data_IF_229659765511
#
_entry.id   IF_229659765511
#
_cell.length_a   1.000
_cell.length_b   1.000
_cell.length_c   1.000
_cell.angle_alpha   90.00
_cell.angle_beta   90.00
_cell.angle_gamma   90.00
#
_symmetry.space_group_name_H-M   'P 1'
#
loop_
_entity.id
_entity.type
_entity.pdbx_description
1 polymer ?
#
# COMPACT_ATOMS: atom_id res chain seq x y z
N UNK A 1 -29.17 18.67 -16.34
CA UNK A 1 -27.74 19.02 -16.40
C UNK A 1 -27.06 17.81 -16.29
N UNK A 2 -27.59 16.84 -14.75
CA UNK A 2 -27.28 15.58 -14.86
C UNK A 2 -27.27 14.63 -15.73
N UNK A 3 -28.78 14.49 -16.83
CA UNK A 3 -28.68 13.43 -17.29
C UNK A 3 -28.03 13.33 -18.46
N UNK A 4 -27.51 14.63 -18.99
CA UNK A 4 -25.96 14.62 -19.97
C UNK A 4 -24.68 14.06 -19.63
N UNK A 5 -24.48 14.12 -18.41
CA UNK A 5 -23.29 13.71 -17.66
C UNK A 5 -23.43 12.21 -17.59
N UNK A 6 -24.67 11.46 -16.99
CA UNK A 6 -25.18 10.33 -16.99
C UNK A 6 -24.38 9.36 -18.21
N UNK A 7 -25.43 10.28 -19.02
CA UNK A 7 -25.80 9.79 -20.42
C UNK A 7 -23.56 9.81 -21.30
N UNK A 8 -22.94 11.03 -20.92
CA UNK A 8 -21.33 10.65 -21.24
C UNK A 8 -20.90 9.49 -20.97
N UNK A 9 -21.29 9.46 -19.71
CA UNK A 9 -20.40 8.80 -18.74
C UNK A 9 -20.41 7.08 -18.89
N UNK A 10 -22.10 6.63 -19.20
CA UNK A 10 -22.42 5.46 -19.92
C UNK A 10 -21.77 5.36 -21.01
N UNK A 11 -21.68 6.28 -22.31
CA UNK A 11 -21.04 5.94 -23.36
C UNK A 11 -19.22 5.69 -23.39
N UNK A 12 -19.07 6.34 -22.29
CA UNK A 12 -17.65 5.87 -22.11
C UNK A 12 -17.33 4.56 -21.61
N UNK A 13 -18.04 4.32 -19.91
CA UNK A 13 -18.26 2.68 -19.94
C UNK A 13 -18.54 1.73 -21.55
N UNK A 14 -19.48 2.19 -22.41
CA UNK A 14 -19.78 0.95 -23.03
C UNK A 14 -18.79 0.78 -24.07
N UNK A 15 -18.10 1.80 -24.16
CA UNK A 15 -17.05 2.05 -25.64
C UNK A 15 -15.95 1.33 -24.99
N UNK A 16 -15.34 1.66 -23.12
CA UNK A 16 -14.37 0.38 -22.41
C UNK A 16 -14.57 -0.98 -22.52
N UNK A 17 -16.15 -1.37 -22.62
CA UNK A 17 -16.33 -2.93 -22.58
C UNK A 17 -16.42 -3.05 -24.05
N UNK A 18 -16.69 -1.86 -24.89
CA UNK A 18 -16.78 -2.44 -26.50
C UNK A 18 -15.36 -3.09 -26.62
N UNK A 19 -14.78 -2.20 -26.67
CA UNK A 19 -13.47 -2.20 -26.61
C UNK A 19 -11.98 -3.84 -26.35
N UNK A 20 -12.72 -3.62 -24.58
CA UNK A 20 -12.33 -4.90 -24.24
C UNK A 20 -13.13 -6.49 -24.59
N UNK A 21 -14.05 -6.34 -24.97
CA UNK A 21 -14.35 -7.81 -25.93
C UNK A 21 -14.00 -7.72 -27.51
N UNK A 22 -13.79 -6.86 -27.75
CA UNK A 22 -12.67 -6.63 -29.05
C UNK A 22 -11.65 -7.05 -29.12
N UNK A 23 -11.00 -6.83 -28.81
CA UNK A 23 -9.68 -7.18 -28.13
C UNK A 23 -8.98 -8.65 -27.18
N UNK A 24 -10.51 -9.02 -26.95
CA UNK A 24 -10.45 -10.19 -25.81
C UNK A 24 -9.10 -9.94 -25.00
N UNK A 25 -9.65 -8.93 -24.12
CA UNK A 25 -8.59 -8.44 -23.00
C UNK A 25 -8.45 -9.60 -22.05
N UNK A 26 -7.43 -10.19 -21.60
CA UNK A 26 -7.39 -11.14 -20.54
C UNK A 26 -6.88 -9.99 -19.46
N UNK A 27 -7.68 -10.69 -17.97
CA UNK A 27 -7.33 -9.78 -16.90
C UNK A 27 -6.17 -8.96 -16.88
N UNK A 28 -4.93 -9.68 -17.13
CA UNK A 28 -3.50 -8.74 -17.18
C UNK A 28 -3.44 -7.47 -18.68
N UNK A 29 -3.70 -7.63 -19.37
CA UNK A 29 -3.81 -6.88 -20.46
C UNK A 29 -4.81 -5.33 -19.89
N UNK A 30 -5.86 -5.69 -19.05
CA UNK A 30 -6.30 -4.95 -18.34
C UNK A 30 -6.04 -4.13 -17.25
N UNK A 31 -4.94 -4.78 -16.15
CA UNK A 31 -3.98 -4.05 -15.10
C UNK A 31 -2.93 -3.47 -16.24
N UNK A 32 -2.53 -3.82 -17.41
CA UNK A 32 -1.69 -3.08 -18.30
C UNK A 32 -2.28 -1.84 -19.16
N UNK A 33 -3.54 -2.00 -19.11
CA UNK A 33 -3.97 -0.68 -19.56
C UNK A 33 -4.24 0.31 -18.57
N UNK A 34 -4.43 -0.27 -17.46
CA UNK A 34 -4.20 0.99 -15.89
C UNK A 34 -2.31 0.89 -15.92
N UNK A 35 -1.67 0.39 -15.77
CA UNK A 35 -0.08 0.59 -15.76
C UNK A 35 0.81 -0.50 -16.52
N UNK A 36 0.99 0.04 -17.61
CA UNK A 36 1.59 -0.80 -18.89
C UNK A 36 3.37 -0.75 -18.42
N UNK A 37 3.71 -0.41 -17.09
CA UNK A 37 4.89 -0.34 -16.53
C UNK A 37 5.04 -1.50 -15.20
N UNK A 38 3.96 -2.08 -15.23
CA UNK A 38 4.11 -2.97 -14.18
C UNK A 38 3.50 -4.11 -14.70
N UNK A 39 2.26 -4.09 -15.39
CA UNK A 39 1.45 -5.46 -16.02
C UNK A 39 1.53 -5.49 -17.54
N UNK A 40 2.68 -4.75 -18.50
CA UNK A 40 2.79 -4.82 -19.76
C UNK A 40 3.74 -5.97 -19.74
N UNK A 41 4.74 -6.25 -20.94
CA UNK A 41 5.17 -7.24 -21.18
C UNK A 41 6.50 -7.13 -20.74
N UNK A 42 6.75 -8.33 -20.28
CA UNK A 42 8.45 -8.68 -19.03
C UNK A 42 9.30 -8.12 -20.52
N UNK A 43 10.41 -7.35 -19.54
CA UNK A 43 11.38 -6.68 -19.92
C UNK A 43 12.68 -7.52 -19.52
N UNK A 44 13.56 -7.61 -19.93
CA UNK A 44 14.71 -8.52 -19.87
C UNK A 44 15.63 -8.49 -18.56
N UNK A 45 16.06 -8.92 -17.31
CA UNK A 45 16.41 -9.02 -17.15
C UNK A 45 16.15 -8.81 -14.71
N UNK A 46 14.97 -8.84 -15.12
CA UNK A 46 14.47 -9.23 -13.79
C UNK A 46 15.09 -10.55 -13.19
N UNK A 47 15.45 -10.20 -12.03
CA UNK A 47 15.97 -11.38 -10.83
C UNK A 47 14.90 -12.46 -10.94
N UNK A 48 15.22 -13.79 -10.68
CA UNK A 48 14.27 -14.65 -9.82
C UNK A 48 13.83 -14.69 -8.57
N UNK A 49 14.78 -13.73 -7.73
CA UNK A 49 14.26 -13.23 -6.51
C UNK A 49 13.12 -12.05 -6.17
N UNK A 50 13.47 -10.95 -7.73
CA UNK A 50 12.42 -10.00 -7.31
C UNK A 50 11.14 -10.07 -7.51
N UNK A 51 10.48 -9.88 -6.92
CA UNK A 51 8.77 -9.60 -6.98
C UNK A 51 8.69 -9.20 -7.99
N UNK A 52 7.22 -9.57 -8.53
CA UNK A 52 6.81 -9.65 -9.93
C UNK A 52 6.11 -8.60 -10.06
N UNK A 53 5.23 -7.92 -8.87
CA UNK A 53 4.41 -6.65 -8.31
C UNK A 53 4.89 -6.15 -6.99
N UNK A 54 4.96 -4.63 -7.19
CA UNK A 54 4.93 -4.02 -5.76
C UNK A 54 3.51 -3.22 -5.97
N UNK A 55 2.91 -3.72 -4.75
CA UNK A 55 1.37 -3.19 -4.48
C UNK A 55 1.47 -2.22 -3.37
N UNK A 56 0.65 -1.16 -3.28
CA UNK A 56 0.22 -0.40 -1.71
C UNK A 56 -1.17 -0.67 -1.71
N UNK A 57 -1.42 -1.10 -0.18
CA UNK A 57 -2.59 -1.06 0.28
C UNK A 57 -3.25 -0.60 1.51
N UNK A 58 -4.22 0.56 1.49
CA UNK A 58 -4.40 1.28 2.70
C UNK A 58 -6.25 1.67 2.62
N UNK A 59 -6.49 1.94 4.19
CA UNK A 59 -8.18 2.23 3.98
C UNK A 59 -7.82 4.07 4.34
N UNK A 60 -8.70 4.70 3.35
CA UNK A 60 -9.46 5.75 3.96
C UNK A 60 -10.61 5.75 4.81
N UNK A 61 -10.94 6.30 5.98
CA UNK A 61 -12.31 6.56 6.69
C UNK A 61 -12.68 7.98 6.42
N UNK A 62 -11.97 9.05 5.93
CA UNK A 62 -12.46 10.09 5.86
C UNK A 62 -13.69 10.19 4.92
N UNK A 63 -13.31 9.23 3.41
CA UNK A 63 -14.15 9.48 2.45
C UNK A 63 -16.00 8.58 2.68
N UNK A 64 -16.27 8.64 3.83
CA UNK A 64 -17.24 8.11 4.85
C UNK A 64 -18.51 9.10 3.54
N UNK A 65 -19.61 8.65 3.53
CA UNK A 65 -20.69 9.07 3.51
C UNK A 65 -22.09 8.41 4.79
N UNK A 66 -22.88 9.69 4.63
CA UNK A 66 -24.22 9.66 5.66
C UNK A 66 -25.51 9.10 5.08
N UNK A 67 -25.92 8.24 5.80
CA UNK A 67 -26.88 7.67 5.53
C UNK A 67 -28.12 8.48 5.29
N UNK A 68 -28.55 9.57 6.18
CA UNK A 68 -29.44 10.79 5.67
C UNK A 68 -29.24 11.67 4.14
N UNK A 69 -28.40 11.25 3.51
CA UNK A 69 -27.86 12.08 2.39
C UNK A 69 -28.90 11.09 1.15
N UNK A 70 -29.33 11.94 0.67
CA UNK A 70 -30.29 11.87 -0.95
C UNK A 70 -31.15 10.90 -0.52
N UNK A 71 -32.20 11.23 -1.62
CA UNK A 71 -33.22 9.71 -1.61
C UNK A 71 -32.12 8.77 -3.12
N UNK A 72 -32.07 7.64 -2.62
CA UNK A 72 -31.69 7.15 -3.61
C UNK A 72 -32.56 6.74 -4.84
N UNK A 73 -31.80 6.95 -5.66
CA UNK A 73 -32.96 6.42 -7.39
C UNK A 73 -33.03 5.00 -7.46
N UNK A 74 -33.96 4.43 -7.27
CA UNK A 74 -34.02 3.00 -7.74
C UNK A 74 -33.83 2.59 -8.71
N UNK A 75 -32.72 3.08 -9.78
CA UNK A 75 -32.31 2.20 -10.77
C UNK A 75 -30.88 1.15 -9.90
N UNK A 76 -30.37 0.09 -10.39
CA UNK A 76 -29.93 -0.74 -10.35
C UNK A 76 -28.00 -0.23 -10.20
N UNK A 77 -27.54 -0.04 -9.21
CA UNK A 77 -26.45 0.54 -9.51
C UNK A 77 -25.65 -0.34 -9.85
N UNK A 78 -24.50 0.49 -11.04
CA UNK A 78 -23.94 -0.49 -11.79
C UNK A 78 -22.41 0.20 -10.81
N UNK A 79 -21.80 -0.88 -10.65
CA UNK A 79 -20.45 -0.87 -10.37
C UNK A 79 -19.40 -0.15 -11.26
N UNK A 80 -19.03 0.68 -11.01
CA UNK A 80 -17.90 1.56 -11.78
C UNK A 80 -16.58 1.00 -11.96
N UNK A 81 -15.99 0.97 -12.85
CA UNK A 81 -14.64 -0.04 -13.35
C UNK A 81 -13.52 -0.42 -12.61
N UNK A 82 -12.96 0.61 -11.65
CA UNK A 82 -12.33 0.27 -10.55
C UNK A 82 -12.72 -0.24 -9.48
N UNK A 83 -14.16 0.23 -9.17
CA UNK A 83 -14.68 -0.72 -7.81
C UNK A 83 -14.71 -2.04 -7.72
N UNK A 84 -14.64 -2.93 -7.14
CA UNK A 84 -14.97 -4.00 -6.81
C UNK A 84 -16.42 -4.64 -6.69
N UNK A 85 -17.13 -5.67 -7.45
CA UNK A 85 -18.81 -5.50 -6.81
C UNK A 85 -18.69 -6.18 -5.42
N UNK A 86 -20.01 -5.65 -4.76
CA UNK A 86 -19.74 -5.86 -3.45
C UNK A 86 -20.26 -7.16 -3.59
N UNK A 87 -21.26 -8.13 -4.51
CA UNK A 87 -21.45 -9.60 -4.22
C UNK A 87 -20.50 -10.34 -4.34
N UNK A 88 -19.14 -9.88 -5.53
CA UNK A 88 -17.69 -10.40 -5.16
C UNK A 88 -17.11 -10.46 -4.05
N UNK A 89 -17.39 -9.27 -3.19
CA UNK A 89 -16.79 -8.99 -2.19
C UNK A 89 -17.02 -9.88 -1.11
N UNK A 90 -18.71 -9.80 -1.28
CA UNK A 90 -18.89 -10.76 0.39
C UNK A 90 -18.76 -12.19 0.17
N UNK A 91 -18.56 -12.85 -1.36
CA UNK A 91 -18.20 -14.13 -2.06
C UNK A 91 -16.48 -14.57 -2.01
N UNK A 92 -16.00 -13.69 -1.53
CA UNK A 92 -14.54 -13.55 -1.25
C UNK A 92 -14.30 -13.52 0.55
N UNK A 93 -15.32 -12.90 0.87
CA UNK A 93 -15.29 -12.35 2.67
C UNK A 93 -15.80 -13.79 2.99
N UNK A 94 -16.25 -14.69 2.50
CA UNK A 94 -17.12 -15.84 2.78
C UNK A 94 -15.92 -17.22 2.48
N UNK A 95 -15.71 -16.92 1.63
CA UNK A 95 -14.30 -18.17 1.39
C UNK A 95 -13.23 -18.46 2.19
N UNK A 96 -13.29 -16.85 2.64
CA UNK A 96 -12.08 -16.44 3.91
C UNK A 96 -12.46 -17.31 5.17
N UNK A 97 -13.85 -17.14 5.29
CA UNK A 97 -14.55 -17.67 7.00
C UNK A 97 -14.05 -19.05 6.98
N UNK A 98 -14.46 -20.23 5.27
CA UNK A 98 -14.74 -21.22 5.11
C UNK A 98 -13.05 -21.92 5.05
N UNK A 99 -12.26 -21.16 4.52
CA UNK A 99 -10.71 -21.61 4.81
C UNK A 99 -10.44 -21.84 5.92
N UNK A 100 -10.76 -20.61 6.95
CA UNK A 100 -10.41 -20.77 8.20
C UNK A 100 -10.97 -21.78 9.17
N UNK A 101 -11.71 -22.06 8.73
CA UNK A 101 -12.33 -23.48 9.85
C UNK A 101 -10.88 -24.97 9.22
N UNK A 102 -10.54 -24.62 8.91
CA UNK A 102 -9.30 -26.36 8.61
C UNK A 102 -8.05 -25.75 8.74
N UNK A 103 -7.52 -24.27 9.04
CA UNK A 103 -6.02 -24.20 9.59
C UNK A 103 -5.80 -23.99 11.27
N UNK A 104 -5.31 -24.78 12.27
CA UNK A 104 -5.01 -24.63 13.48
C UNK A 104 -4.50 -23.16 13.53
N UNK A 105 -4.77 -21.95 14.55
CA UNK A 105 -4.13 -20.71 14.70
C UNK A 105 -3.22 -20.94 15.42
N UNK A 106 -1.60 -21.01 15.15
CA UNK A 106 -1.19 -20.30 15.99
C UNK A 106 -0.58 -18.61 16.22
N UNK A 107 -0.90 -19.19 17.52
CA UNK A 107 -1.03 -17.06 17.96
C UNK A 107 -0.02 -16.95 18.14
N UNK A 108 1.13 -16.41 17.46
CA UNK A 108 2.00 -15.24 17.62
C UNK A 108 1.23 -13.81 17.05
N UNK A 109 0.59 -13.45 17.76
CA UNK A 109 0.41 -11.67 17.88
C UNK A 109 1.58 -11.28 17.47
N UNK A 110 1.92 -10.17 16.90
CA UNK A 110 3.14 -9.52 17.04
C UNK A 110 2.49 -8.24 17.61
N UNK A 111 3.85 -8.37 18.63
CA UNK A 111 3.38 -7.02 19.80
C UNK A 111 3.23 -5.45 19.50
N UNK A 112 3.42 -5.41 18.13
CA UNK A 112 3.14 -3.91 17.20
C UNK A 112 1.95 -3.73 16.92
N UNK A 113 0.71 -4.86 16.75
CA UNK A 113 -0.74 -5.12 16.31
C UNK A 113 -1.42 -4.36 17.62
N UNK A 114 -0.83 -4.71 18.84
CA UNK A 114 -1.77 -4.04 20.33
C UNK A 114 -1.07 -2.39 20.42
N UNK A 115 0.02 -1.99 20.26
CA UNK A 115 0.51 -0.35 20.29
C UNK A 115 -0.11 0.87 19.74
N UNK A 116 -0.33 -0.25 18.68
CA UNK A 116 -0.91 1.35 17.03
C UNK A 116 -2.16 0.86 16.57
N UNK A 117 -3.24 1.51 16.73
CA UNK A 117 -4.58 1.47 16.54
C UNK A 117 -4.15 2.35 14.94
N UNK A 118 -4.06 1.99 13.82
CA UNK A 118 -4.13 2.32 12.79
C UNK A 118 -5.18 3.96 12.76
N UNK A 119 -5.01 4.92 12.72
CA UNK A 119 -5.77 5.77 12.97
C UNK A 119 -6.80 5.44 13.64
N UNK A 120 -7.10 5.25 14.97
CA UNK A 120 -7.67 4.87 16.12
C UNK A 120 -8.83 6.62 15.77
N UNK A 121 -9.79 6.46 15.24
CA UNK A 121 -11.39 7.69 14.60
C UNK A 121 -11.23 7.78 16.35
N UNK A 122 -11.14 8.74 16.76
CA UNK A 122 -11.59 9.13 18.14
C UNK A 122 -13.14 8.99 18.74
N UNK A 123 -13.94 8.48 17.60
CA UNK A 123 -15.28 8.22 16.83
C UNK A 123 -16.00 6.91 17.69
N UNK A 124 -16.08 6.46 18.52
CA UNK A 124 -16.60 5.47 18.91
C UNK A 124 -18.07 5.21 18.22
N UNK A 125 -18.48 3.68 18.36
CA UNK A 125 -19.37 2.86 17.51
C UNK A 125 -20.83 3.76 17.12
N UNK A 126 -20.56 4.91 18.35
CA UNK A 126 -22.03 5.79 18.30
C UNK A 126 -21.92 6.54 17.17
N UNK A 127 -20.69 7.02 16.23
CA UNK A 127 -20.36 7.91 14.91
C UNK A 127 -21.06 7.11 13.56
N UNK A 128 -20.64 6.04 13.65
CA UNK A 128 -20.77 4.86 12.67
C UNK A 128 -22.40 4.98 12.47
N UNK A 129 -23.32 4.35 13.14
CA UNK A 129 -24.68 4.73 13.44
C UNK A 129 -25.66 5.45 12.01
N UNK A 130 -24.77 6.51 11.80
CA UNK A 130 -25.39 7.46 10.95
C UNK A 130 -24.06 7.50 9.59
N UNK A 131 -23.56 6.30 9.22
CA UNK A 131 -23.30 6.62 8.23
C UNK A 131 -23.24 4.68 7.63
N UNK A 132 -23.81 4.90 6.07
CA UNK A 132 -23.78 3.82 4.73
C UNK A 132 -22.43 3.26 4.65
N UNK A 133 -21.86 4.11 4.30
CA UNK A 133 -19.94 4.05 3.65
C UNK A 133 -19.18 4.52 4.96
N UNK A 134 -18.63 3.50 5.50
CA UNK A 134 -17.85 3.78 6.39
C UNK A 134 -16.08 4.35 5.50
N UNK A 135 -15.91 3.80 4.74
CA UNK A 135 -14.78 4.29 4.22
C UNK A 135 -14.45 3.83 2.78
N UNK A 136 -13.20 3.90 2.17
CA UNK A 136 -12.59 3.43 1.10
C UNK A 136 -11.71 2.08 0.95
N UNK A 137 -11.25 1.13 1.24
CA UNK A 137 -9.79 0.58 0.90
C UNK A 137 -9.67 0.83 -0.53
N UNK A 138 -7.91 1.09 -0.77
CA UNK A 138 -7.56 1.30 -2.22
C UNK A 138 -6.64 0.32 -2.26
N UNK A 139 -5.71 -0.10 -3.37
CA UNK A 139 -4.90 -0.70 -4.02
C UNK A 139 -4.56 0.22 -5.00
N UNK A 140 -3.30 0.42 -5.33
CA UNK A 140 -2.25 0.85 -5.68
C UNK A 140 -1.00 0.14 -6.29
N UNK A 141 -0.27 0.56 -7.59
CA UNK A 141 1.01 -0.15 -7.99
C UNK A 141 1.70 0.89 -7.34
N UNK A 142 3.11 0.78 -7.69
CA UNK A 142 4.14 1.10 -7.53
C UNK A 142 4.20 2.82 -7.80
N UNK A 143 4.14 2.77 -9.09
CA UNK A 143 3.53 3.71 -9.93
C UNK A 143 2.24 4.69 -9.78
N UNK A 144 2.19 4.52 -8.45
CA UNK A 144 1.01 5.14 -8.33
C UNK A 144 -0.56 5.31 -8.94
N UNK A 145 -0.43 4.49 -9.63
CA UNK A 145 -1.67 3.89 -10.58
C UNK A 145 -3.09 2.99 -9.52
N UNK A 146 -4.16 3.90 -9.65
CA UNK A 146 -5.22 2.91 -8.70
C UNK A 146 -5.50 1.87 -9.58
N UNK A 147 -5.29 0.57 -8.88
CA UNK A 147 -5.86 -0.47 -9.51
C UNK A 147 -7.40 -1.11 -9.19
N UNK A 148 -7.55 -0.96 -7.72
CA UNK A 148 -9.17 -1.61 -7.42
C UNK A 148 -9.27 -0.43 -5.92
N UNK A 149 -10.75 -0.30 -6.16
CA UNK A 149 -11.21 -0.04 -4.82
C UNK A 149 -12.69 -0.58 -4.55
N UNK A 150 -12.49 -0.89 -3.11
CA UNK A 150 -13.78 -1.54 -2.18
C UNK A 150 -14.23 -0.06 -1.53
N UNK A 151 -15.61 -0.53 -1.33
CA UNK A 151 -16.03 0.56 -0.41
C UNK A 151 -16.28 -0.27 1.06
N UNK A 152 -15.80 0.18 1.94
CA UNK A 152 -16.24 -0.58 3.41
C UNK A 152 -17.35 -0.48 4.18
N UNK A 153 -17.88 -1.34 4.69
CA UNK A 153 -18.86 -1.20 5.34
C UNK A 153 -18.71 -1.61 6.78
N UNK A 154 -19.12 -0.97 7.48
CA UNK A 154 -18.63 -1.18 8.98
C UNK A 154 -17.37 -0.79 9.14
N UNK A 155 -16.80 -1.75 10.44
CA UNK A 155 -15.13 -1.40 11.30
C UNK A 155 -14.13 -2.45 11.09
N UNK A 156 -13.78 -3.20 10.64
CA UNK A 156 -12.93 -4.52 11.06
C UNK A 156 -11.89 -4.74 10.27
N UNK A 157 -10.74 -4.45 10.31
CA UNK A 157 -9.59 -5.25 10.46
C UNK A 157 -9.21 -6.39 10.73
N UNK A 158 -9.43 -7.43 10.63
CA UNK A 158 -8.67 -8.97 11.73
C UNK A 158 -8.67 -10.47 10.60
N UNK A 159 -7.15 -10.24 9.84
CA UNK A 159 -6.72 -11.35 9.31
C UNK A 159 -5.39 -11.20 8.62
N UNK A 160 -4.48 -11.62 9.68
CA UNK A 160 -3.42 -11.85 8.41
C UNK A 160 -3.62 -13.40 8.33
N UNK A 161 -3.09 -13.76 6.94
CA UNK A 161 -2.75 -14.91 6.17
C UNK A 161 -1.64 -15.11 5.85
N UNK A 162 -1.19 -16.41 6.41
CA UNK A 162 0.77 -16.88 6.34
C UNK A 162 0.15 -17.51 5.45
N UNK A 163 0.11 -16.59 3.49
CA UNK A 163 0.61 -17.45 2.51
C UNK A 163 1.94 -16.89 2.07
N UNK A 164 2.69 -18.35 1.96
CA UNK A 164 4.14 -18.51 1.47
C UNK A 164 4.34 -17.67 -0.26
N UNK A 165 3.85 -16.66 -0.19
CA UNK A 165 3.45 -15.92 -1.97
C UNK A 165 3.59 -14.30 -1.69
N UNK A 166 3.70 -13.82 -0.30
CA UNK A 166 3.57 -12.39 -0.48
C UNK A 166 4.55 -12.02 0.72
N UNK A 167 5.12 -10.89 0.37
CA UNK A 167 6.07 -9.82 1.80
C UNK A 167 4.93 -8.56 1.81
N UNK A 168 5.06 -8.31 2.95
CA UNK A 168 4.12 -7.61 3.48
C UNK A 168 5.73 -6.02 3.85
N UNK A 169 5.24 -5.12 3.91
CA UNK A 169 6.15 -4.08 4.13
C UNK A 169 5.12 -2.57 4.78
N UNK A 170 5.81 -2.02 5.56
CA UNK A 170 5.33 -1.16 5.74
C UNK A 170 5.40 0.19 5.25
N UNK A 171 4.71 1.23 4.95
CA UNK A 171 5.47 2.47 4.11
C UNK A 171 6.32 3.27 5.02
N UNK A 172 7.32 3.95 4.06
CA UNK A 172 8.37 4.60 4.72
C UNK A 172 8.01 5.77 5.30
N UNK A 173 7.26 6.38 5.73
CA UNK A 173 6.85 7.51 6.76
C UNK A 173 6.04 6.78 7.66
N UNK A 174 5.16 5.44 7.48
CA UNK A 174 4.79 4.79 8.62
C UNK A 174 5.54 4.35 9.70
N UNK A 175 7.11 3.64 8.79
CA UNK A 175 7.94 2.68 9.20
C UNK A 175 8.67 3.29 10.60
N UNK A 176 8.92 4.46 10.01
CA UNK A 176 9.90 5.50 10.93
C UNK A 176 8.78 5.38 12.83
N UNK A 177 7.52 5.71 12.52
CA UNK A 177 6.61 5.86 13.79
C UNK A 177 6.78 4.53 14.96
N UNK A 178 6.83 3.40 13.86
CA UNK A 178 7.01 1.98 14.47
C UNK A 178 7.90 2.03 15.33
N UNK A 179 8.26 0.81 16.64
CA UNK A 179 9.10 0.26 17.22
C UNK A 179 10.38 -0.32 16.09
N UNK A 180 11.91 -0.18 16.61
CA UNK A 180 12.87 -0.46 15.90
C UNK A 180 13.05 -1.98 15.15
N UNK A 181 12.07 -2.65 16.06
CA UNK A 181 11.74 -4.28 15.44
C UNK A 181 11.02 -4.20 14.48
N UNK A 182 9.34 -3.78 14.07
CA UNK A 182 8.91 -3.38 13.14
C UNK A 182 9.81 -3.01 11.75
N UNK A 183 10.62 -1.76 12.25
CA UNK A 183 11.05 -1.19 11.10
C UNK A 183 12.12 -2.09 10.72
N UNK A 184 12.66 -3.21 11.43
CA UNK A 184 13.62 -3.99 10.50
C UNK A 184 13.08 -5.27 9.80
N UNK A 185 11.66 -5.94 10.38
CA UNK A 185 10.55 -6.38 9.70
C UNK A 185 9.91 -6.13 8.72
N UNK A 186 9.78 -5.04 8.48
CA UNK A 186 8.98 -4.26 7.45
C UNK A 186 9.04 -2.88 6.99
N UNK A 187 10.30 -2.26 6.88
CA UNK A 187 10.86 -0.95 6.33
C UNK A 187 11.55 -1.84 5.15
N UNK A 188 10.58 -1.28 3.81
CA UNK A 188 11.09 -1.44 2.71
C UNK A 188 12.61 -0.99 2.36
N UNK A 189 13.22 0.36 2.81
CA UNK A 189 14.23 0.61 3.18
C UNK A 189 15.45 -0.71 3.61
N UNK A 190 15.56 -1.24 4.48
CA UNK A 190 15.54 -1.95 5.22
C UNK A 190 15.85 -3.66 4.95
N UNK A 191 14.69 -4.02 4.17
CA UNK A 191 14.68 -4.92 3.31
C UNK A 191 15.11 -4.82 2.31
N UNK A 192 15.46 -6.15 1.47
CA UNK A 192 15.24 -6.30 0.03
C UNK A 192 14.07 -6.37 -0.70
N UNK A 193 14.28 -6.70 -2.04
CA UNK A 193 13.41 -6.83 -3.26
C UNK A 193 12.13 -5.69 -3.02
N UNK A 194 12.00 -4.61 -2.36
CA UNK A 194 11.23 -3.31 -2.48
C UNK A 194 11.89 -2.53 -3.61
N UNK A 195 13.43 -2.34 -3.29
CA UNK A 195 13.74 -1.52 -4.42
C UNK A 195 13.96 0.02 -4.11
N UNK A 196 14.09 0.99 -4.37
CA UNK A 196 13.39 2.48 -3.89
C UNK A 196 12.10 2.84 -3.57
N UNK A 197 10.94 1.65 -3.91
CA UNK A 197 9.48 2.33 -3.58
C UNK A 197 9.54 3.09 -1.96
N UNK A 198 8.65 3.82 -2.09
CA UNK A 198 8.16 4.35 -0.33
C UNK A 198 7.21 3.67 -0.02
N UNK A 199 6.41 3.25 -0.36
CA UNK A 199 5.23 2.68 -0.28
C UNK A 199 4.00 3.60 -0.52
N UNK A 200 4.15 4.74 -0.25
CA UNK A 200 3.35 6.31 -0.27
C UNK A 200 2.39 6.51 -1.45
N UNK A 201 2.13 5.55 -2.17
CA UNK A 201 1.44 5.47 -3.33
C UNK A 201 -0.50 6.34 -3.11
N UNK A 202 -1.07 5.24 -1.87
CA UNK A 202 -2.21 5.44 -1.95
C UNK A 202 -1.83 7.04 -1.56
N UNK A 203 -1.36 7.45 -0.12
CA UNK A 203 -1.22 8.57 0.41
C UNK A 203 -1.69 9.77 -0.32
N UNK A 204 -0.63 9.51 -1.44
CA UNK A 204 -0.55 10.66 -2.79
C UNK A 204 -2.20 10.62 -3.57
N UNK A 205 -2.50 9.40 -3.67
CA UNK A 205 -3.94 9.60 -4.41
C UNK A 205 -5.05 9.59 -3.38
N UNK A 206 -5.10 9.56 -2.23
CA UNK A 206 -6.02 9.98 -1.14
C UNK A 206 -5.96 11.60 -0.95
N UNK A 207 -4.70 12.44 -0.95
CA UNK A 207 -4.42 13.25 -1.01
C UNK A 207 -5.03 14.06 -2.40
N UNK A 208 -4.79 13.66 -3.69
CA UNK A 208 -5.37 13.58 -5.05
C UNK A 208 -7.16 13.98 -5.12
N UNK A 209 -7.86 13.04 -4.02
CA UNK A 209 -9.04 12.24 -3.72
C UNK A 209 -10.13 13.19 -2.94
N UNK A 210 -8.97 13.78 -1.83
CA UNK A 210 -9.15 15.03 -1.00
C UNK A 210 -10.75 16.18 -1.21
N UNK A 211 -10.52 16.93 -2.83
CA UNK A 211 -11.17 17.31 -2.51
C UNK A 211 -12.92 16.77 -3.18
N UNK A 212 -13.04 15.76 -2.94
CA UNK A 212 -14.32 15.01 -3.57
C UNK A 212 -15.04 14.88 -2.18
N UNK A 213 -13.97 14.78 -0.67
CA UNK A 213 -14.72 14.46 0.55
C UNK A 213 -16.22 15.18 0.81
N UNK A 214 -15.57 16.18 1.01
CA UNK A 214 -16.59 17.75 1.54
C UNK A 214 -18.11 17.18 0.19
N UNK A 215 -18.09 16.84 -0.85
CA UNK A 215 -19.17 17.66 -1.56
C UNK A 215 -19.62 15.59 -1.80
N UNK A 216 -18.86 14.65 -1.60
CA UNK A 216 -19.52 13.64 -1.87
C UNK A 216 -20.34 13.11 -0.42
N UNK A 217 -19.85 13.55 0.49
CA UNK A 217 -20.00 13.14 1.48
C UNK A 217 -21.96 12.92 1.82
N UNK A 218 -22.78 14.16 0.86
CA UNK A 218 -24.03 14.14 1.31
C UNK A 218 -24.48 13.95 -0.62
N UNK A 219 -23.54 12.94 -1.55
CA UNK A 219 -24.35 12.35 -2.18
C UNK A 219 -25.18 11.17 -2.39
N UNK A 220 -25.61 10.77 -3.81
CA UNK A 220 -26.09 9.40 -4.00
C UNK A 220 -24.90 8.45 -3.58
N UNK A 221 -24.78 7.32 -3.29
CA UNK A 221 -24.39 6.07 -3.72
C UNK A 221 -23.70 6.14 -5.07
N UNK A 222 -24.52 6.43 -6.25
CA UNK A 222 -23.98 6.27 -7.24
C UNK A 222 -23.45 7.43 -8.05
N UNK A 223 -23.87 8.35 -7.68
CA UNK A 223 -22.93 9.73 -7.72
C UNK A 223 -21.70 9.29 -7.26
N UNK A 224 -21.76 9.43 -5.67
CA UNK A 224 -19.89 8.94 -4.85
C UNK A 224 -19.08 8.24 -5.85
N UNK A 225 -19.77 6.91 -5.61
CA UNK A 225 -19.12 5.77 -6.53
C UNK A 225 -18.28 6.30 -8.06
N UNK A 226 -19.31 6.91 -8.54
CA UNK A 226 -18.98 7.40 -10.30
C UNK A 226 -18.36 8.74 -10.43
N UNK A 227 -18.07 9.29 -9.05
CA UNK A 227 -17.31 10.78 -9.17
C UNK A 227 -15.71 10.20 -8.72
N UNK A 228 -15.78 9.45 -7.46
CA UNK A 228 -14.68 8.74 -7.36
C UNK A 228 -14.06 8.23 -8.54
N UNK A 229 -14.23 6.85 -9.36
CA UNK A 229 -14.03 5.71 -10.32
C UNK A 229 -13.77 7.26 -11.81
N UNK A 230 -14.42 8.11 -11.81
CA UNK A 230 -14.09 8.69 -13.05
C UNK A 230 -12.97 9.85 -12.82
N UNK A 231 -12.42 10.51 -11.10
CA UNK A 231 -11.33 11.00 -10.67
C UNK A 231 -10.24 9.79 -10.49
N UNK A 232 -10.22 8.92 -10.00
CA UNK A 232 -9.17 7.96 -10.12
C UNK A 232 -8.30 7.17 -11.65
N UNK A 233 -9.73 7.26 -12.76
CA UNK A 233 -9.53 6.84 -14.02
C UNK A 233 -9.01 8.10 -14.65
N UNK A 234 -9.30 9.36 -14.53
CA UNK A 234 -8.44 10.86 -14.46
C UNK A 234 -6.91 10.60 -14.55
N UNK A 235 -6.70 10.37 -12.87
CA UNK A 235 -5.35 10.29 -12.24
C UNK A 235 -4.46 9.34 -13.12
N UNK A 236 -5.09 7.76 -13.44
CA UNK A 236 -4.22 7.16 -14.09
C UNK A 236 -3.75 7.32 -15.69
N UNK A 237 -5.00 7.90 -15.95
CA UNK A 237 -4.70 8.84 -17.60
C UNK A 237 -3.39 9.55 -17.78
N UNK A 238 -3.34 10.35 -16.81
CA UNK A 238 -2.28 11.58 -16.23
C UNK A 238 -0.78 11.00 -15.95
N UNK A 239 -0.82 9.54 -15.17
CA UNK A 239 0.38 8.90 -14.93
C UNK A 239 0.64 7.97 -15.87
N UNK A 240 -0.18 7.65 -16.76
CA UNK A 240 0.16 6.82 -18.22
C UNK A 240 0.91 8.21 -18.99
N UNK A 241 0.02 9.02 -19.16
CA UNK A 241 0.85 10.14 -20.44
C UNK A 241 2.38 10.70 -19.72
N UNK A 242 2.66 10.91 -18.56
CA UNK A 242 3.73 11.13 -17.82
C UNK A 242 4.76 10.19 -17.70
N UNK A 243 4.05 9.06 -17.99
CA UNK A 243 4.75 7.37 -17.72
C UNK A 243 6.64 7.61 -17.95
N UNK A 244 6.71 8.27 -19.02
CA UNK A 244 8.24 8.35 -19.09
C UNK A 244 9.52 9.76 -18.40
N UNK A 245 8.37 10.49 -18.43
CA UNK A 245 9.27 11.50 -17.29
C UNK A 245 8.85 10.56 -15.80
N UNK A 246 8.41 10.35 -15.60
CA UNK A 246 7.85 9.98 -14.21
C UNK A 246 9.53 8.49 -13.91
N UNK A 247 9.92 7.85 -15.13
CA UNK A 247 10.77 6.89 -15.04
C UNK A 247 12.37 7.69 -15.22
N UNK A 248 12.13 8.23 -15.93
CA UNK A 248 13.58 9.68 -16.16
C UNK A 248 13.79 9.92 -14.47
N UNK A 249 13.01 10.92 -14.23
CA UNK A 249 12.84 11.37 -12.78
C UNK A 249 13.60 10.42 -11.80
N UNK A 250 12.96 9.26 -11.56
CA UNK A 250 12.96 8.34 -10.41
C UNK A 250 14.10 7.80 -11.03
N UNK A 251 14.64 7.30 -11.75
CA UNK A 251 16.23 6.67 -12.71
C UNK A 251 17.62 7.66 -12.24
N UNK A 252 17.03 9.19 -11.86
CA UNK A 252 18.32 10.08 -12.00
C UNK A 252 18.32 10.33 -10.39
N UNK A 253 16.99 10.32 -10.07
CA UNK A 253 17.09 9.87 -8.10
C UNK A 253 17.67 8.49 -7.25
N UNK A 254 17.76 7.47 -8.44
CA UNK A 254 18.32 6.58 -8.00
C UNK A 254 19.87 7.03 -8.26
N UNK A 255 20.24 7.05 -9.25
CA UNK A 255 21.50 7.41 -9.62
C UNK A 255 22.40 8.63 -8.82
N UNK A 256 21.59 9.47 -8.35
CA UNK A 256 22.33 9.95 -7.38
C UNK A 256 21.88 9.53 -5.92
N UNK A 257 21.38 9.06 -5.37
CA UNK A 257 21.28 8.38 -4.19
C UNK A 257 22.79 6.83 -4.25
N UNK A 258 22.96 6.31 -6.04
CA UNK A 258 23.76 5.66 -5.54
C UNK A 258 25.06 5.96 -5.62
N UNK A 259 25.23 7.39 -5.98
CA UNK A 259 26.71 8.32 -6.21
C UNK A 259 26.89 8.47 -5.06
N UNK A 260 25.58 9.36 -4.18
CA UNK A 260 25.91 9.68 -2.80
C UNK A 260 26.12 8.57 -1.87
N UNK A 261 25.63 7.83 -1.79
CA UNK A 261 26.38 6.38 -1.13
C UNK A 261 27.61 5.75 -1.10
N UNK A 262 27.97 5.62 -2.53
CA UNK A 262 29.60 5.76 -3.26
C UNK A 262 30.19 6.10 -2.28
N UNK A 263 30.24 7.49 -2.40
CA UNK A 263 31.19 8.76 -1.71
C UNK A 263 31.26 8.44 -0.14
N UNK A 264 30.11 8.37 0.69
CA UNK A 264 30.04 7.85 1.60
C UNK A 264 30.94 6.20 2.28
N UNK A 265 30.79 5.54 1.67
CA UNK A 265 31.34 4.22 1.65
C UNK A 265 32.93 4.68 1.19
N UNK A 266 33.34 5.39 0.49
CA UNK A 266 34.77 5.59 0.01
C UNK A 266 35.17 6.47 1.70
N UNK A 267 34.77 7.49 1.85
CA UNK A 267 34.90 8.14 3.64
C UNK A 267 35.58 7.07 4.50
N UNK A 268 34.41 6.40 4.64
CA UNK A 268 34.01 5.44 5.43
C UNK A 268 35.91 4.54 5.46
N UNK A 269 35.76 3.68 3.90
CA UNK A 269 37.15 3.24 4.28
C UNK A 269 38.26 3.86 3.98
N UNK A 270 38.06 5.44 3.46
CA UNK A 270 39.77 6.17 3.91
C UNK A 270 40.22 6.36 5.32
N UNK A 271 38.88 7.13 6.05
CA UNK A 271 39.08 7.21 7.20
C UNK A 271 39.20 6.00 8.30
N UNK A 272 38.27 5.09 8.26
CA UNK A 272 38.24 3.79 9.45
C UNK A 272 38.94 2.67 8.42
N UNK A 273 39.14 2.85 7.38
CA UNK A 273 39.71 1.46 6.67
C UNK A 273 38.90 0.40 7.16
N UNK A 274 37.94 0.79 6.78
CA UNK A 274 36.42 -0.20 7.02
C UNK A 274 35.66 -0.61 5.37
N UNK A 275 36.31 -1.81 4.69
CA UNK A 275 35.17 -2.06 3.44
C UNK A 275 33.79 -1.62 3.44
N UNK A 276 33.25 -1.79 2.27
CA UNK A 276 31.43 -1.63 2.27
C UNK A 276 30.84 -3.54 2.49
N UNK A 277 31.56 -4.54 2.38
CA UNK A 277 32.19 -5.59 2.39
C UNK A 277 31.84 -6.36 4.23
N UNK A 278 32.66 -5.32 5.00
CA UNK A 278 32.97 -5.28 6.49
C UNK A 278 31.11 -4.57 6.77
N UNK A 279 31.19 -3.70 6.73
CA UNK A 279 29.99 -2.66 7.30
C UNK A 279 28.78 -3.81 6.76
N UNK A 280 28.68 -4.52 5.63
CA UNK A 280 27.56 -5.13 5.41
C UNK A 280 27.40 -6.27 6.48
N UNK A 281 28.83 -6.76 6.48
CA UNK A 281 28.69 -7.86 7.76
C UNK A 281 28.16 -7.81 9.08
N UNK A 282 28.46 -6.49 9.77
CA UNK A 282 28.38 -5.97 11.00
C UNK A 282 26.84 -5.52 10.61
N UNK A 283 26.21 -4.83 9.80
CA UNK A 283 24.68 -4.52 9.64
C UNK A 283 23.83 -6.28 9.61
N UNK A 284 24.51 -7.27 9.07
CA UNK A 284 23.94 -8.10 8.70
C UNK A 284 23.85 -9.12 10.57
N UNK A 285 24.88 -9.60 10.73
CA UNK A 285 25.04 -9.62 12.52
C UNK A 285 24.07 -8.71 13.71
N UNK A 286 24.11 -7.32 13.66
CA UNK A 286 23.30 -6.27 14.29
C UNK A 286 21.59 -6.80 14.29
N UNK A 287 21.63 -7.14 12.85
CA UNK A 287 20.24 -7.37 12.41
C UNK A 287 19.53 -8.77 13.01
N UNK A 288 20.21 -9.66 12.51
CA UNK A 288 20.27 -10.94 13.54
C UNK A 288 20.25 -11.05 14.81
N UNK A 289 21.36 -10.48 15.59
CA UNK A 289 21.45 -10.13 16.82
C UNK A 289 19.92 -9.67 17.67
N UNK A 290 19.69 -8.63 16.81
CA UNK A 290 18.19 -8.03 17.34
C UNK A 290 17.29 -8.78 17.04
N UNK A 291 17.35 -9.57 16.25
CA UNK A 291 15.87 -10.00 16.16
C UNK A 291 15.78 -11.39 16.40
N UNK A 292 16.93 -11.93 16.95
CA UNK A 292 17.14 -13.24 18.13
C UNK A 292 16.75 -12.86 19.51
N UNK A 293 17.42 -11.52 19.82
CA UNK A 293 16.95 -11.82 21.15
C UNK A 293 15.58 -11.26 21.43
N UNK A 294 14.87 -10.62 20.68
CA UNK A 294 13.10 -10.53 21.07
C UNK A 294 12.51 -11.76 20.60
N UNK A 295 12.54 -12.47 20.22
CA UNK A 295 12.06 -13.82 19.64
C UNK A 295 12.07 -14.72 20.68
N UNK A 296 13.04 -14.71 22.23
CA UNK A 296 13.84 -15.52 23.33
C UNK A 296 13.75 -14.70 24.22
N UNK A 297 13.27 -13.06 24.57
CA UNK A 297 13.81 -12.84 25.95
C UNK A 297 12.75 -11.36 26.36
N UNK A 298 12.28 -11.33 27.33
CA UNK A 298 11.78 -10.01 27.45
C UNK A 298 12.21 -8.50 27.55
N UNK A 299 11.21 -7.73 27.38
CA UNK A 299 11.90 -6.48 26.43
C UNK A 299 12.64 -5.32 27.54
N UNK A 300 12.59 -5.64 28.54
CA UNK A 300 13.49 -4.37 29.67
C UNK A 300 14.98 -4.86 29.41
N UNK A 301 15.01 -5.84 29.79
CA UNK A 301 16.89 -6.73 29.61
C UNK A 301 17.24 -6.06 28.30
N UNK A 302 16.37 -5.93 26.90
CA UNK A 302 16.57 -5.91 25.96
C UNK A 302 17.17 -3.99 25.50
N UNK A 303 16.38 -3.00 26.19
CA UNK A 303 16.95 -2.02 25.97
C UNK A 303 18.08 -1.87 26.39
N UNK A 304 18.74 -2.35 27.62
CA UNK A 304 19.84 -1.96 28.60
C UNK A 304 20.82 -2.85 27.82
N UNK A 305 20.73 -3.75 26.90
CA UNK A 305 21.51 -4.57 26.10
C UNK A 305 21.99 -3.87 24.84
N UNK A 306 20.73 -3.11 24.41
CA UNK A 306 20.93 -2.39 22.52
C UNK A 306 22.26 -1.23 23.24
N UNK A 307 21.56 -0.08 24.57
CA UNK A 307 22.21 0.44 24.88
C UNK A 307 24.01 0.27 24.99
N UNK A 308 23.92 -0.90 25.93
CA UNK A 308 25.35 -1.06 25.92
C UNK A 308 26.25 -1.38 24.78
N UNK A 309 25.75 -2.02 23.75
CA UNK A 309 26.14 -2.69 22.67
C UNK A 309 26.56 -1.25 21.68
N UNK A 310 25.28 -0.57 21.77
CA UNK A 310 25.72 1.30 20.98
C UNK A 310 27.07 1.75 21.56
N UNK A 311 26.65 1.70 23.42
CA UNK A 311 27.52 2.55 23.68
C UNK A 311 29.22 1.56 23.77
N UNK A 312 29.55 0.06 23.76
CA UNK A 312 30.62 -0.41 23.62
C UNK A 312 31.50 0.00 22.53
N UNK A 313 30.40 -0.14 21.26
CA UNK A 313 30.57 0.57 19.44
C UNK A 313 31.11 1.47 19.20
N UNK A 314 30.54 2.50 20.08
CA UNK A 314 31.20 3.72 19.80
C UNK A 314 32.33 4.17 20.86
N UNK A 315 32.57 3.32 21.70
CA UNK A 315 33.91 3.09 22.87
C UNK A 315 34.70 2.42 22.23
N UNK A 316 34.49 1.51 21.47
CA UNK A 316 35.10 0.80 20.78
C UNK A 316 35.77 0.76 19.50
N UNK A 317 35.17 2.33 18.77
CA UNK A 317 35.80 3.13 17.73
C UNK A 317 36.21 4.22 18.19
N UNK A 318 36.58 3.91 19.38
CA UNK A 318 37.84 5.35 20.14
C UNK A 318 38.62 5.81 18.83
N UNK A 319 38.39 7.18 18.61
CA UNK A 319 39.47 7.99 17.93
C UNK A 319 40.84 8.23 18.22
#
# INVERSE_FOLDING_TARGET
>A
MSSAVDAYREMLRREKNFTERLLKMQPIDKLSDICPKCFGPLVLGKKEHEPDYILCMDANFQQRRHVASSVEIHSKPETPSLFIDPDKVQLMENGMKEDNQEGESVDQMDRCTEQHTAANDVRGSNTWKACDDTGIFGMACRHDQVLRLINIFGSGENEERESNQLMFGTSVFHAHVHEWLCQLRYNPRLNDEWGMSDGEGLERIWSYLSPLIGPLRYSTRNHRLAALDSRSCHHNEVGKTHALKLLLDRGKHIEKTMNSSCNILKEVMEQFGHTGQYVRGQWNRQRQCQLSLINNGPMKELEEQVEDLVELEVLGLGL
#
